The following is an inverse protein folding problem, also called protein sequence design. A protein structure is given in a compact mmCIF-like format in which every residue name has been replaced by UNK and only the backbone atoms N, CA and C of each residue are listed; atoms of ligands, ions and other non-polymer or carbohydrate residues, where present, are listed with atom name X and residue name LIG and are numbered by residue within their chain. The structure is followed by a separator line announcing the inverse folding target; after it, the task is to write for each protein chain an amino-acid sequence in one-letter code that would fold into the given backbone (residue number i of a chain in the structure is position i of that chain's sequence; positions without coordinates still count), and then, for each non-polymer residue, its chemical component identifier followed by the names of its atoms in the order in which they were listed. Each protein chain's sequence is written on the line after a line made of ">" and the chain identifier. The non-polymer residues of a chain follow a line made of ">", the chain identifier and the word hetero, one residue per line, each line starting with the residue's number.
data_IF_660385598438
#
_entry.id   IF_660385598438
#
_cell.length_a   1.000
_cell.length_b   1.000
_cell.length_c   1.000
_cell.angle_alpha   90.00
_cell.angle_beta   90.00
_cell.angle_gamma   90.00
#
_symmetry.space_group_name_H-M   'P 1'
#
loop_
_entity.id
_entity.type
_entity.pdbx_description
1 polymer ?
#
# COMPACT_ATOMS: atom_id res chain seq x y z
N UNK A 1 19.23 -10.13 -9.94
CA UNK A 1 17.60 -10.99 -9.57
C UNK A 1 17.12 -11.72 -10.45
N UNK A 2 17.21 -13.41 -9.60
CA UNK A 2 16.50 -14.00 -10.39
C UNK A 2 14.68 -13.67 -10.73
N UNK A 3 13.84 -14.78 -11.36
CA UNK A 3 12.46 -14.47 -11.34
C UNK A 3 12.09 -14.92 -10.45
N UNK A 4 12.45 -15.90 -9.67
CA UNK A 4 11.98 -16.78 -8.22
C UNK A 4 12.22 -15.64 -7.15
N UNK A 5 13.27 -14.85 -7.12
CA UNK A 5 13.55 -13.99 -6.20
C UNK A 5 12.26 -12.41 -6.40
N UNK A 6 12.69 -11.91 -7.30
CA UNK A 6 11.33 -10.78 -8.03
C UNK A 6 9.90 -11.05 -6.58
N UNK A 7 9.57 -12.82 -7.16
CA UNK A 7 8.31 -13.22 -6.77
C UNK A 7 8.32 -13.44 -5.43
N UNK A 8 9.66 -14.19 -5.18
CA UNK A 8 9.20 -13.62 -3.00
C UNK A 8 9.13 -12.50 -2.58
N UNK A 9 9.88 -11.34 -3.13
CA UNK A 9 9.49 -10.16 -3.34
C UNK A 9 7.91 -9.25 -3.23
N UNK A 10 8.10 -9.77 -4.13
CA UNK A 10 6.30 -9.58 -4.86
C UNK A 10 5.19 -10.23 -3.82
N UNK A 11 5.35 -11.01 -3.39
CA UNK A 11 4.68 -12.24 -2.31
C UNK A 11 4.59 -11.32 -0.99
N UNK A 12 6.09 -11.06 -0.13
CA UNK A 12 6.03 -10.23 0.61
C UNK A 12 5.13 -8.81 0.72
N UNK A 13 5.51 -7.92 -0.31
CA UNK A 13 5.39 -6.89 -0.72
C UNK A 13 3.23 -6.73 -0.70
N UNK A 14 2.61 -7.98 -1.35
CA UNK A 14 1.30 -8.46 -1.15
C UNK A 14 0.97 -8.32 0.16
N UNK A 15 1.28 -9.43 0.83
CA UNK A 15 1.41 -9.45 2.36
C UNK A 15 0.92 -8.50 2.94
N UNK A 16 2.19 -7.34 2.45
CA UNK A 16 2.36 -6.30 4.20
C UNK A 16 1.89 -5.43 3.68
N UNK A 17 1.41 -4.85 2.28
CA UNK A 17 1.21 -3.69 1.56
C UNK A 17 -0.21 -3.51 0.87
N UNK A 18 -0.31 -5.05 0.46
CA UNK A 18 -1.65 -5.21 -0.55
C UNK A 18 -2.99 -6.05 0.99
N UNK A 19 -2.41 -6.75 1.63
CA UNK A 19 -3.27 -7.01 2.80
C UNK A 19 -3.08 -6.48 4.29
N UNK A 20 -2.36 -5.88 4.71
CA UNK A 20 -1.92 -5.60 6.27
C UNK A 20 -2.41 -3.61 5.90
N UNK A 21 -2.16 -2.99 4.95
CA UNK A 21 -2.25 -1.53 4.47
C UNK A 21 -3.75 -1.50 4.93
N UNK A 22 -4.22 -2.06 4.27
CA UNK A 22 -6.03 -1.53 4.12
C UNK A 22 -6.87 -1.95 5.91
N UNK A 23 -6.59 -3.27 6.38
CA UNK A 23 -6.67 -3.91 7.04
C UNK A 23 -7.18 -2.50 8.48
N UNK A 24 -6.74 -1.68 8.99
CA UNK A 24 -7.23 -1.12 10.35
C UNK A 24 -8.46 -0.33 10.12
N UNK A 25 -8.36 0.74 8.42
CA UNK A 25 -9.39 1.14 8.24
C UNK A 25 -10.70 0.16 7.81
N UNK A 26 -10.20 -1.30 6.79
CA UNK A 26 -11.68 -1.74 7.10
C UNK A 26 -12.41 -2.50 7.78
N UNK A 27 -11.64 -2.53 9.10
CA UNK A 27 -12.10 -3.06 10.77
C UNK A 27 -12.77 -1.86 11.17
N UNK A 28 -12.94 -0.58 10.88
CA UNK A 28 -13.70 -0.06 11.85
C UNK A 28 -15.34 -0.11 11.15
N UNK A 29 -16.08 0.09 11.82
CA UNK A 29 -17.35 -0.17 11.23
C UNK A 29 -18.13 1.15 10.80
N UNK A 30 -19.24 0.80 10.38
CA UNK A 30 -19.67 2.09 8.92
C UNK A 30 -19.85 3.56 9.76
N UNK A 31 -20.25 3.24 10.07
CA UNK A 31 -19.99 4.62 11.57
C UNK A 31 -19.44 5.27 12.58
N UNK A 32 -17.95 4.38 12.39
CA UNK A 32 -17.03 5.06 12.83
C UNK A 32 -16.50 6.65 12.61
N UNK A 33 -16.77 7.40 13.86
CA UNK A 33 -16.03 8.78 13.67
C UNK A 33 -14.75 9.29 12.65
N UNK A 34 -14.98 10.32 12.14
CA UNK A 34 -13.65 10.96 11.51
C UNK A 34 -12.11 10.75 12.00
N UNK A 35 -12.31 10.88 14.24
CA UNK A 35 -10.79 10.47 14.65
C UNK A 35 -10.52 9.04 14.79
N UNK A 36 -11.72 7.95 14.75
CA UNK A 36 -11.26 6.87 14.01
C UNK A 36 -10.61 6.29 13.32
N UNK A 37 -11.20 7.47 12.00
CA UNK A 37 -11.06 7.10 10.73
C UNK A 37 -9.43 7.24 10.90
N UNK A 38 -9.05 8.66 11.00
CA UNK A 38 -8.01 9.21 11.27
C UNK A 38 -6.99 8.37 12.34
N UNK A 39 -7.19 7.94 12.98
CA UNK A 39 -5.99 6.73 13.87
C UNK A 39 -5.72 5.36 13.03
N UNK A 40 -6.86 5.34 12.43
CA UNK A 40 -6.71 3.56 11.75
C UNK A 40 -5.76 4.38 10.87
N UNK A 41 -6.13 5.26 9.75
CA UNK A 41 -5.68 5.66 9.04
C UNK A 41 -4.14 5.98 9.43
N UNK A 42 -3.28 6.07 10.09
CA UNK A 42 -2.08 6.24 11.08
C UNK A 42 -1.88 5.44 11.62
N UNK A 43 -2.43 4.05 12.23
CA UNK A 43 -2.04 3.20 12.30
C UNK A 43 -1.58 2.20 10.98
N UNK A 44 -2.90 2.71 10.09
CA UNK A 44 -2.21 1.81 8.76
C UNK A 44 -1.02 2.02 8.24
N UNK A 45 -0.49 3.46 8.13
CA UNK A 45 0.48 4.07 7.42
C UNK A 45 2.25 4.35 8.01
N UNK A 46 1.93 3.92 9.76
CA UNK A 46 2.78 3.98 10.54
C UNK A 46 3.44 2.68 11.02
N UNK A 47 2.50 1.82 11.14
CA UNK A 47 2.43 0.62 11.67
C UNK A 47 2.00 -0.45 11.04
N UNK A 48 1.93 -0.47 9.51
CA UNK A 48 1.53 -1.70 8.80
C UNK A 48 1.64 -3.19 8.76
N UNK A 49 3.12 -3.48 9.16
CA UNK A 49 3.44 -5.07 9.14
C UNK A 49 4.81 -5.04 9.99
N UNK A 50 5.09 -6.07 11.29
CA UNK A 50 6.37 -5.95 11.82
C UNK A 50 6.20 -4.92 12.50
N UNK A 51 5.53 -3.79 12.87
CA UNK A 51 5.44 -2.36 13.36
C UNK A 51 6.39 -1.37 12.61
N UNK A 52 6.68 -1.50 11.14
CA UNK A 52 6.97 -0.96 10.21
C UNK A 52 6.27 -0.03 9.20
N UNK A 53 6.43 0.93 8.94
CA UNK A 53 5.36 2.23 7.82
C UNK A 53 5.51 1.79 6.65
N UNK A 54 4.68 1.25 5.78
CA UNK A 54 4.15 1.49 4.56
C UNK A 54 5.59 2.06 3.57
N UNK A 55 5.93 3.05 3.65
CA UNK A 55 6.75 4.04 3.43
C UNK A 55 8.16 2.84 3.23
N UNK A 56 8.30 2.61 4.73
CA UNK A 56 9.64 1.87 4.67
C UNK A 56 9.82 0.25 3.64
N UNK A 57 7.96 -0.39 4.02
CA UNK A 57 8.35 -1.40 3.27
C UNK A 57 8.22 -1.04 1.67
N UNK A 58 7.72 0.15 1.12
CA UNK A 58 7.68 0.04 -0.34
C UNK A 58 9.49 0.70 -0.54
N UNK A 59 9.83 1.24 0.70
CA UNK A 59 10.99 1.67 -0.17
C UNK A 59 11.65 0.37 0.01
N UNK A 60 12.13 -0.72 0.59
CA UNK A 60 13.14 -1.84 0.91
C UNK A 60 12.71 -2.45 -0.69
N UNK A 61 11.29 -2.52 -1.15
CA UNK A 61 10.43 -3.52 -2.20
C UNK A 61 11.05 -2.80 -3.39
N UNK A 62 10.87 -1.42 -3.49
CA UNK A 62 11.12 -0.50 -4.67
C UNK A 62 12.90 -0.94 -4.80
N UNK A 63 13.72 -0.48 -3.80
CA UNK A 63 14.95 -1.07 -4.49
C UNK A 63 15.35 -2.85 -5.02
N UNK A 64 14.88 -3.44 -4.45
CA UNK A 64 14.51 -4.95 -4.68
C UNK A 64 13.89 -4.92 -6.13
N UNK A 65 12.61 -4.68 -6.80
CA UNK A 65 12.02 -4.46 -7.83
C UNK A 65 12.52 -3.38 -8.81
N UNK A 66 14.13 -2.69 -8.55
CA UNK A 66 14.25 -1.41 -9.41
C UNK A 66 14.61 -2.24 -11.19
N UNK A 67 15.14 -3.59 -11.48
CA UNK A 67 15.08 -4.39 -12.64
C UNK A 67 14.25 -4.35 -13.19
N UNK A 68 12.88 -4.44 -12.54
CA UNK A 68 11.14 -4.47 -13.09
C UNK A 68 10.69 -3.11 -13.37
N UNK A 69 11.70 -1.42 -13.09
CA UNK A 69 11.17 -0.82 -13.27
C UNK A 69 10.23 -0.04 -14.02
N UNK A 70 10.80 -0.37 -15.33
CA UNK A 70 10.21 -0.01 -16.85
C UNK A 70 8.74 -0.58 -17.07
N UNK A 71 8.96 -1.67 -16.71
CA UNK A 71 7.08 -2.68 -16.88
C UNK A 71 5.94 -1.54 -16.75
N UNK A 72 5.28 -1.68 -17.35
CA UNK A 72 3.37 -0.62 -17.06
C UNK A 72 3.48 -1.12 -15.49
N UNK A 73 3.37 -2.35 -15.36
CA UNK A 73 2.69 -2.73 -14.21
C UNK A 73 3.31 -2.47 -13.15
N UNK A 74 4.81 -2.22 -13.09
CA UNK A 74 5.58 -1.71 -12.11
C UNK A 74 5.07 -0.62 -11.78
N UNK A 75 5.07 0.89 -12.70
CA UNK A 75 4.43 1.98 -12.79
C UNK A 75 3.29 2.16 -11.76
N UNK A 76 2.34 1.26 -12.32
CA UNK A 76 1.19 1.21 -11.82
C UNK A 76 0.90 0.83 -10.36
N UNK A 77 1.88 -0.17 -10.28
CA UNK A 77 1.92 -0.56 -8.61
C UNK A 77 2.61 0.41 -7.70
N UNK A 78 3.30 1.25 -8.09
CA UNK A 78 4.47 2.79 -7.73
C UNK A 78 3.23 3.87 -7.84
N UNK A 79 2.27 4.11 -8.65
CA UNK A 79 1.44 4.89 -8.19
C UNK A 79 0.19 4.65 -7.54
N UNK A 80 -0.61 3.30 -7.40
CA UNK A 80 -0.99 3.43 -6.22
C UNK A 80 -0.58 2.57 -4.44
N UNK A 81 0.71 2.96 -4.71
CA UNK A 81 1.14 2.87 -2.96
C UNK A 81 1.57 4.51 -2.62
N UNK A 82 1.89 5.32 -3.93
CA UNK A 82 2.11 6.86 -3.76
C UNK A 82 0.54 6.95 -3.15
N UNK A 83 -0.39 6.64 -3.96
CA UNK A 83 -1.53 7.48 -3.70
C UNK A 83 -2.36 6.89 -2.31
N UNK A 84 -1.77 6.08 -1.70
CA UNK A 84 -2.14 5.32 -0.66
C UNK A 84 -1.15 6.03 0.63
N UNK A 85 0.30 6.67 0.15
CA UNK A 85 0.82 6.87 1.13
C UNK A 85 0.80 8.71 1.47
N UNK A 86 0.22 8.97 0.29
CA UNK A 86 -0.16 10.61 0.32
C UNK A 86 -0.94 11.28 1.16
N UNK A 87 -2.06 9.88 1.62
CA UNK A 87 -3.12 10.39 3.05
C UNK A 87 -1.96 10.78 4.28
N UNK A 88 -0.88 10.51 3.97
CA UNK A 88 0.01 10.94 5.08
C UNK A 88 -0.05 11.85 5.54
N UNK A 89 0.61 12.85 4.27
CA UNK A 89 0.54 14.34 4.38
C UNK A 89 -0.54 15.44 5.05
N UNK A 90 -1.90 14.35 4.77
CA UNK A 90 -3.35 14.71 5.25
C UNK A 90 -3.82 14.18 7.05
N UNK A 91 -2.87 13.78 7.43
CA UNK A 91 -3.01 13.23 8.87
C UNK A 91 -2.34 14.05 9.95
N UNK A 92 -1.80 15.21 9.16
CA UNK A 92 -0.70 16.10 9.94
C UNK A 92 -1.84 17.49 9.98
N UNK A 93 -2.87 17.69 9.31
CA UNK A 93 -4.00 18.66 9.00
C UNK A 93 -5.32 18.22 9.79
N UNK A 94 -5.52 18.36 11.31
CA UNK A 94 -6.26 18.31 11.93
C UNK A 94 -7.90 18.26 11.22
N UNK A 95 -7.81 19.45 10.39
CA UNK A 95 -9.43 19.94 9.68
C UNK A 95 -9.10 19.39 8.56
N UNK A 96 -8.84 18.39 7.87
CA UNK A 96 -8.22 17.89 6.99
C UNK A 96 -9.89 16.80 6.62
N UNK A 97 -10.63 17.26 6.05
CA UNK A 97 -11.37 16.26 5.76
C UNK A 97 -11.09 14.61 5.30
N UNK A 98 -11.10 13.93 5.45
CA UNK A 98 -11.41 12.39 5.53
C UNK A 98 -11.98 11.72 4.47
N UNK A 99 -12.27 11.79 3.53
CA UNK A 99 -13.53 10.44 2.39
C UNK A 99 -12.88 9.27 3.18
N UNK A 100 -13.51 8.72 3.26
CA UNK A 100 -13.39 7.25 4.27
C UNK A 100 -13.63 5.83 2.88
N UNK A 101 -14.52 6.59 1.91
CA UNK A 101 -14.49 5.59 0.60
C UNK A 101 -12.94 5.83 -0.26
N UNK A 102 -12.84 6.95 -0.13
CA UNK A 102 -11.47 7.72 -1.20
C UNK A 102 -10.43 6.81 -0.39
N UNK A 103 -10.21 6.88 0.47
CA UNK A 103 -9.13 6.37 1.42
C UNK A 103 -8.92 4.71 1.35
N UNK A 104 -10.25 4.41 1.95
CA UNK A 104 -10.61 2.71 1.70
C UNK A 104 -9.94 2.43 0.04
N UNK A 105 -10.66 2.55 -0.85
CA UNK A 105 -10.16 2.44 -2.29
C UNK A 105 -8.59 2.81 -2.77
N UNK A 106 -7.99 3.57 -2.69
CA UNK A 106 -6.75 3.97 -2.39
C UNK A 106 -6.00 2.99 -1.48
N UNK A 107 -6.08 2.55 -0.31
CA UNK A 107 -5.37 1.63 0.38
C UNK A 107 -5.84 0.40 -0.56
N UNK A 108 -6.93 0.03 -0.43
CA UNK A 108 -7.14 -1.43 -1.56
C UNK A 108 -6.67 -1.63 -2.65
N UNK A 109 -6.51 -0.47 -3.20
CA UNK A 109 -5.55 -0.85 -4.94
C UNK A 109 -4.71 -1.32 -5.15
N UNK A 110 -3.73 -0.96 -3.76
CA UNK A 110 -2.14 -1.78 -3.86
C UNK A 110 -2.37 -3.23 -3.83
N UNK A 111 -3.10 -3.90 -3.24
CA UNK A 111 -3.33 -5.35 -3.60
C UNK A 111 -3.15 -6.08 -4.65
N UNK A 112 -4.39 -5.48 -6.09
CA UNK A 112 -4.48 -5.64 -7.01
C UNK A 112 -3.18 -5.12 -8.33
N UNK A 113 -2.84 -4.13 -7.69
CA UNK A 113 -1.56 -3.26 -8.62
C UNK A 113 -0.79 -4.57 -8.36
N UNK A 114 -0.21 -5.12 -7.17
CA UNK A 114 0.80 -6.04 -6.68
C UNK A 114 0.77 -7.37 -7.51
N UNK A 115 -0.43 -7.97 -7.64
CA UNK A 115 -0.88 -8.80 -8.05
C UNK A 115 -0.76 -8.96 -9.76
N UNK A 116 -1.25 -7.70 -10.55
CA UNK A 116 -1.08 -7.31 -11.69
C UNK A 116 0.65 -7.37 -12.04
N UNK A 117 1.30 -6.87 -11.46
CA UNK A 117 2.99 -6.68 -11.60
C UNK A 117 4.00 -8.32 -11.18
N UNK A 118 2.91 -9.37 -10.90
CA UNK A 118 2.92 -10.80 -9.93
C UNK A 118 2.84 -11.57 -11.41
N UNK A 119 1.75 -11.10 -12.28
CA UNK A 119 1.12 -11.81 -13.45
C UNK A 119 2.04 -11.67 -14.33
N UNK A 120 2.67 -10.24 -14.51
CA UNK A 120 4.03 -9.73 -15.63
C UNK A 120 5.04 -10.14 -15.19
N UNK A 121 5.46 -10.50 -14.00
CA UNK A 121 6.67 -11.13 -13.55
C UNK A 121 6.78 -12.83 -14.62
N UNK A 122 5.30 -13.36 -14.26
CA UNK A 122 5.52 -14.84 -14.54
C UNK A 122 5.40 -15.20 -15.76
N UNK A 123 4.88 -14.19 -16.97
CA UNK A 123 4.52 -14.14 -18.44
C UNK A 123 5.22 -13.13 -19.19
N UNK A 124 6.44 -12.53 -18.94
CA UNK A 124 6.78 -11.79 -19.78
C UNK A 124 8.61 -11.79 -19.37
#
# INVERSE_FOLDING_TARGET
>A
MERDELMDVLLDLKHDLGKHLPRPVRWLPPDASADDLRAALRQALERTHGGRSAAALWADAEGELASVAQRPAFQALALAVQRALAWGARLDDPDAALDRAAVEADLLAVGPAVAALMDAVAHG
#
